data_IF_950226960038
#
_entry.id   IF_950226960038
#
_cell.length_a   1.000
_cell.length_b   1.000
_cell.length_c   1.000
_cell.angle_alpha   90.00
_cell.angle_beta   90.00
_cell.angle_gamma   90.00
#
_symmetry.space_group_name_H-M   'P 1'
#
loop_
_entity.id
_entity.type
_entity.pdbx_description
1 polymer ?
#
# COMPACT_ATOMS: atom_id res chain seq x y z
N UNK A 1 -25.22 -6.24 6.64
CA UNK A 1 -24.70 -6.34 5.84
C UNK A 1 -23.89 -6.12 6.10
N UNK A 2 -24.05 -6.28 6.19
CA UNK A 2 -22.84 -6.29 5.99
C UNK A 2 -22.73 -5.81 4.86
N UNK A 3 -21.87 -5.03 5.07
CA UNK A 3 -21.41 -5.30 3.90
C UNK A 3 -21.12 -6.15 2.91
N UNK A 4 -22.15 -6.79 2.25
CA UNK A 4 -21.91 -7.99 1.50
C UNK A 4 -21.15 -8.11 0.56
N UNK A 5 -19.82 -8.68 0.68
CA UNK A 5 -19.24 -8.92 -0.51
C UNK A 5 -17.75 -7.56 0.13
N UNK A 6 -18.18 -6.49 0.88
CA UNK A 6 -17.22 -5.34 1.25
C UNK A 6 -15.86 -6.58 1.74
N UNK A 7 -14.62 -6.77 1.36
CA UNK A 7 -13.94 -7.12 1.94
C UNK A 7 -12.55 -6.27 2.24
N UNK A 8 -12.32 -5.67 2.78
CA UNK A 8 -10.93 -4.72 3.06
C UNK A 8 -10.32 -5.57 3.89
N UNK A 9 -9.07 -5.60 3.47
CA UNK A 9 -7.67 -6.38 4.39
C UNK A 9 -6.83 -5.66 4.74
N UNK A 10 -6.29 -5.17 5.78
CA UNK A 10 -5.43 -4.27 6.18
C UNK A 10 -3.79 -5.09 6.38
N UNK A 11 -2.73 -4.73 6.72
CA UNK A 11 -1.78 -5.08 6.93
C UNK A 11 -0.74 -4.24 7.67
N UNK A 12 0.13 -4.34 8.63
CA UNK A 12 0.96 -3.35 9.26
C UNK A 12 2.17 -3.96 8.98
N UNK A 13 3.15 -3.03 8.19
CA UNK A 13 4.72 -3.68 7.77
C UNK A 13 5.20 -2.52 8.02
N UNK A 14 6.34 -3.02 9.08
CA UNK A 14 7.62 -2.03 9.53
C UNK A 14 8.45 -2.14 8.03
N UNK A 15 9.08 -0.95 7.61
CA UNK A 15 10.04 -0.57 6.74
C UNK A 15 11.24 -1.43 6.96
N UNK A 16 12.41 -1.96 6.23
CA UNK A 16 13.07 -2.06 6.60
C UNK A 16 13.81 -1.85 5.69
N UNK A 17 13.67 -1.28 4.51
CA UNK A 17 14.72 -0.73 3.53
C UNK A 17 15.44 0.13 3.94
N UNK A 18 16.80 0.38 3.59
CA UNK A 18 17.74 1.21 4.30
C UNK A 18 16.91 3.07 3.57
N UNK A 19 16.74 3.08 2.64
CA UNK A 19 16.26 3.98 1.43
C UNK A 19 14.33 3.93 1.71
N UNK A 20 13.83 3.28 2.46
CA UNK A 20 12.49 3.77 2.94
C UNK A 20 11.82 3.36 1.65
N UNK A 21 10.53 3.94 1.75
CA UNK A 21 9.59 3.61 0.05
C UNK A 21 9.97 5.24 -0.70
N UNK A 22 11.18 4.45 -1.47
CA UNK A 22 11.69 5.86 -2.35
C UNK A 22 11.11 5.71 -3.97
N UNK A 23 11.35 6.38 -4.94
CA UNK A 23 10.36 5.94 -6.25
C UNK A 23 10.38 4.47 -6.83
N UNK A 24 11.27 3.84 -6.49
CA UNK A 24 10.91 2.03 -7.02
C UNK A 24 10.06 1.59 -6.84
N UNK A 25 10.26 1.20 -5.42
CA UNK A 25 8.76 0.94 -4.98
C UNK A 25 7.68 1.32 -4.68
N UNK A 26 7.43 3.21 -4.42
CA UNK A 26 6.60 3.45 -4.82
C UNK A 26 5.68 3.22 -6.63
N UNK A 27 7.00 2.76 -7.28
CA UNK A 27 6.33 3.21 -8.64
C UNK A 27 5.95 1.71 -8.54
N UNK A 28 6.53 0.89 -7.95
CA UNK A 28 5.87 -0.87 -8.47
C UNK A 28 4.87 -0.88 -7.65
N UNK A 29 4.44 -0.58 -6.48
CA UNK A 29 3.08 -0.20 -6.14
C UNK A 29 1.88 0.51 -6.40
N UNK A 30 2.30 1.45 -7.24
CA UNK A 30 1.19 2.14 -7.87
C UNK A 30 0.88 1.35 -8.86
N UNK A 31 1.92 0.17 -9.63
CA UNK A 31 1.51 -0.27 -11.00
C UNK A 31 0.69 -1.39 -10.37
N UNK A 32 0.81 -1.90 -9.28
CA UNK A 32 0.09 -3.17 -8.78
C UNK A 32 -1.69 -2.55 -8.12
N UNK A 33 -1.68 -1.23 -8.23
CA UNK A 33 -2.76 -0.79 -7.61
C UNK A 33 -3.58 -0.69 -9.19
N UNK A 34 -2.90 -0.07 -10.19
CA UNK A 34 -3.82 0.58 -11.38
C UNK A 34 -3.90 -0.66 -12.14
N UNK A 35 -3.64 -2.07 -11.76
CA UNK A 35 -3.36 -3.22 -12.66
C UNK A 35 -4.62 -3.93 -11.98
N UNK A 36 -4.85 -3.94 -10.61
CA UNK A 36 -6.54 -4.79 -10.24
C UNK A 36 -7.03 -4.09 -10.12
N UNK A 37 -8.40 -4.15 -9.80
CA UNK A 37 -9.80 -3.61 -9.66
C UNK A 37 -9.92 -3.68 -7.80
N UNK A 38 -8.77 -2.54 -7.31
CA UNK A 38 -8.76 -3.01 -6.00
C UNK A 38 -8.47 -1.53 -5.58
N UNK A 39 -8.67 -1.08 -4.50
CA UNK A 39 -8.52 0.17 -4.03
C UNK A 39 -7.26 -0.25 -3.09
N UNK A 40 -6.22 0.51 -3.15
CA UNK A 40 -5.21 0.40 -2.35
C UNK A 40 -5.09 1.67 -1.88
N UNK A 41 -4.98 1.80 -0.50
CA UNK A 41 -4.74 3.17 0.19
C UNK A 41 -3.22 2.79 1.45
N UNK A 42 -2.01 3.74 1.49
CA UNK A 42 -1.49 3.55 2.88
C UNK A 42 -1.64 4.32 3.64
N UNK A 43 -1.83 4.44 5.23
CA UNK A 43 -1.39 5.32 5.87
C UNK A 43 -0.23 5.03 6.46
N UNK A 44 0.49 5.74 6.72
CA UNK A 44 2.00 6.10 8.11
C UNK A 44 2.52 7.73 8.24
N UNK A 45 2.85 8.15 8.99
CA UNK A 45 3.01 9.24 9.85
C UNK A 45 1.59 10.21 9.85
N UNK A 46 0.45 9.80 10.34
CA UNK A 46 -0.40 10.53 10.26
C UNK A 46 -1.28 11.32 8.95
N UNK A 47 -1.05 10.23 8.46
CA UNK A 47 -1.80 10.32 6.49
C UNK A 47 -2.37 9.14 6.14
N UNK A 48 -2.79 9.80 5.38
CA UNK A 48 -3.11 8.09 4.20
C UNK A 48 -3.51 8.47 3.47
N UNK A 49 -3.30 7.98 2.20
CA UNK A 49 -3.25 7.95 1.07
C UNK A 49 -3.67 7.00 -0.63
N UNK A 50 -3.92 7.55 -1.78
CA UNK A 50 -4.43 6.37 -2.12
C UNK A 50 -3.14 6.46 -3.45
N UNK A 51 -2.62 4.91 -3.20
CA UNK A 51 -1.46 4.51 -3.81
C UNK A 51 -1.51 3.85 -5.45
N UNK A 52 -2.11 4.37 -5.54
CA UNK A 52 -2.48 4.45 -7.68
C UNK A 52 -1.19 5.72 -8.30
N UNK A 53 -1.25 6.64 -7.15
CA UNK A 53 0.19 7.30 -7.57
C UNK A 53 1.26 7.35 -6.91
N UNK A 54 2.57 7.26 -7.63
CA UNK A 54 3.60 7.01 -6.53
C UNK A 54 4.34 8.43 -6.08
N UNK A 55 3.67 9.56 -6.73
CA UNK A 55 4.04 10.49 -5.88
C UNK A 55 3.30 11.18 -4.55
N UNK A 56 1.87 10.49 -4.41
CA UNK A 56 1.27 10.51 -3.36
C UNK A 56 2.06 9.12 -2.46
N UNK A 57 2.81 8.65 -2.85
CA UNK A 57 3.16 7.63 -1.32
C UNK A 57 4.48 8.17 -1.16
N UNK A 58 5.03 9.06 -2.07
CA UNK A 58 6.63 9.48 -1.82
C UNK A 58 6.23 10.12 -0.87
N UNK A 59 4.98 11.33 -0.78
CA UNK A 59 4.74 12.36 0.11
C UNK A 59 4.46 11.91 1.40
N UNK A 60 4.18 10.62 1.64
CA UNK A 60 4.47 10.27 2.90
C UNK A 60 5.52 9.91 3.60
N UNK A 61 6.88 10.14 3.32
CA UNK A 61 8.01 10.51 3.84
C UNK A 61 8.56 9.41 4.60
N UNK A 62 7.78 8.17 3.88
CA UNK A 62 8.53 7.00 4.62
C UNK A 62 9.89 6.64 4.77
N UNK A 63 10.49 6.77 5.92
CA UNK A 63 11.58 5.82 5.97
C UNK A 63 11.97 4.86 6.49
N UNK A 64 12.91 4.23 7.00
CA UNK A 64 13.35 3.17 7.62
C UNK A 64 13.02 3.08 9.48
N UNK A 65 12.06 1.84 9.41
CA UNK A 65 11.98 1.87 10.61
C UNK A 65 10.32 2.20 11.04
N UNK A 66 9.64 3.29 9.50
CA UNK A 66 8.51 3.45 9.44
C UNK A 66 7.03 2.36 9.37
N UNK A 67 6.37 2.27 10.39
CA UNK A 67 4.73 1.39 10.43
C UNK A 67 4.48 1.95 9.30
N UNK A 68 3.48 1.14 8.46
CA UNK A 68 2.82 1.66 7.20
C UNK A 68 1.37 0.67 6.99
N UNK A 69 0.37 1.38 7.10
CA UNK A 69 -0.92 0.17 7.32
C UNK A 69 -1.07 0.31 6.03
N UNK A 70 -1.31 -1.19 5.44
CA UNK A 70 -1.91 -1.19 3.71
C UNK A 70 -2.87 -1.66 3.94
N UNK A 71 -4.03 -1.30 3.15
CA UNK A 71 -5.70 -0.93 2.85
C UNK A 71 -5.86 -1.80 2.03
N UNK A 72 -6.42 -2.93 1.48
CA UNK A 72 -6.95 -3.50 0.65
C UNK A 72 -8.30 -3.38 0.26
N UNK A 73 -9.10 -3.26 -0.61
CA UNK A 73 -10.42 -2.73 -0.76
C UNK A 73 -10.58 -3.39 -2.12
N UNK A 74 -11.29 -4.28 -2.76
CA UNK A 74 -12.39 -4.69 -3.94
C UNK A 74 -11.62 -6.03 -4.45
N UNK A 75 -11.34 -6.29 -5.49
CA UNK A 75 -11.18 -7.62 -6.21
C UNK A 75 -10.02 -8.16 -6.27
N UNK A 76 -9.94 -8.94 -5.91
CA UNK A 76 -8.18 -9.35 -5.72
C UNK A 76 -7.52 -8.73 -4.50
N UNK A 77 -8.19 -8.54 -3.65
CA UNK A 77 -7.39 -7.70 -2.59
C UNK A 77 -5.97 -8.38 -1.81
N UNK A 78 -6.38 -10.11 -2.05
CA UNK A 78 -5.64 -10.37 -1.14
C UNK A 78 -4.20 -10.68 -2.10
N UNK A 79 -4.32 -10.80 -3.41
CA UNK A 79 -3.59 -11.20 -4.06
C UNK A 79 -2.61 -9.70 -4.22
N UNK A 80 -3.54 -8.85 -4.39
CA UNK A 80 -2.48 -6.93 -4.51
C UNK A 80 -1.52 -7.18 -2.64
N UNK A 81 -2.30 -7.61 -2.07
CA UNK A 81 -1.39 -7.22 -0.89
C UNK A 81 -0.05 -8.21 -0.35
N UNK A 82 -0.44 -9.41 -1.00
CA UNK A 82 0.63 -10.39 -1.46
C UNK A 82 2.02 -9.23 -1.88
N UNK A 83 1.32 -8.96 -3.30
CA UNK A 83 2.18 -8.44 -4.25
C UNK A 83 2.93 -7.12 -3.79
N UNK A 84 2.13 -6.38 -2.93
CA UNK A 84 2.62 -5.18 -2.27
C UNK A 84 3.84 -5.77 -1.70
N UNK A 85 3.00 -6.81 -0.27
CA UNK A 85 3.88 -7.23 0.82
C UNK A 85 5.38 -7.66 0.29
N UNK A 86 5.55 -8.06 -0.80
CA UNK A 86 6.71 -8.46 -1.66
C UNK A 86 7.47 -7.51 -1.78
N UNK A 87 6.98 -6.26 -1.81
CA UNK A 87 7.94 -5.08 -3.08
C UNK A 87 8.32 -4.23 -1.57
N UNK A 88 7.83 -4.42 -0.66
CA UNK A 88 7.98 -3.45 1.00
C UNK A 88 9.14 -4.25 1.22
N UNK A 89 8.57 -5.99 1.80
CA UNK A 89 9.67 -6.51 2.45
C UNK A 89 11.03 -6.92 1.55
#
# INVERSE_FOLDING_TARGET
>A
MGRIGDKMITKNIKITSNEGLHARPATEISKIANKYNCDVNIKANNKIINAKMPLMIMSLGITKNTNVEIICNGDNEEKVMEEITKIIE
#
